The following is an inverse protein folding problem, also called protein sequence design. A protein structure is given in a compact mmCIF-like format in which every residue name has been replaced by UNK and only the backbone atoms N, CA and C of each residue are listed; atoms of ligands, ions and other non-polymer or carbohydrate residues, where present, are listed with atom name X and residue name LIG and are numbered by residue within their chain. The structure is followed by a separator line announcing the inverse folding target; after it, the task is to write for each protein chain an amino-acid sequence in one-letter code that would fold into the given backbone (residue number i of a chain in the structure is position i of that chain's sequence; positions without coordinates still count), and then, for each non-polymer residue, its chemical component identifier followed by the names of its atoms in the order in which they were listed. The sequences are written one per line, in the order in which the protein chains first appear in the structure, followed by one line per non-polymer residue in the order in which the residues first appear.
data_IF_977252398805
#
_entry.id   IF_977252398805
#
_cell.length_a   1.000
_cell.length_b   1.000
_cell.length_c   1.000
_cell.angle_alpha   90.00
_cell.angle_beta   90.00
_cell.angle_gamma   90.00
#
_symmetry.space_group_name_H-M   'P 1'
#
loop_
_entity.id
_entity.type
_entity.pdbx_description
1 polymer ?
#
# COMPACT_ATOMS: atom_id res chain seq x y z
N UNK A 1 22.28 -3.73 -20.06
CA UNK A 1 20.90 -4.57 -19.95
C UNK A 1 19.79 -3.86 -21.40
N UNK A 2 18.88 -3.79 -22.07
CA UNK A 2 18.13 -3.18 -22.03
C UNK A 2 16.73 -3.49 -21.23
N UNK A 3 16.29 -2.66 -20.88
CA UNK A 3 14.89 -2.55 -20.10
C UNK A 3 13.65 -2.42 -21.30
N UNK A 4 13.23 -3.67 -21.86
CA UNK A 4 12.06 -3.34 -22.70
C UNK A 4 10.82 -2.49 -22.21
N UNK A 5 10.57 -1.66 -22.21
CA UNK A 5 9.20 -1.03 -21.57
C UNK A 5 8.38 -1.03 -22.24
N UNK A 6 6.73 -1.61 -22.17
CA UNK A 6 5.67 -1.76 -22.89
C UNK A 6 5.24 -0.67 -22.50
N UNK A 7 4.67 0.34 -23.77
CA UNK A 7 4.50 1.71 -23.54
C UNK A 7 2.70 1.35 -23.44
N UNK A 8 2.30 1.53 -22.44
CA UNK A 8 0.93 2.18 -21.82
C UNK A 8 0.95 3.44 -21.75
N UNK A 9 0.30 4.31 -22.90
CA UNK A 9 -0.03 5.75 -22.97
C UNK A 9 -0.48 6.27 -22.35
N UNK A 10 0.05 7.53 -21.73
CA UNK A 10 -0.36 8.19 -20.79
C UNK A 10 0.02 8.78 -19.09
N UNK A 11 0.89 8.22 -18.62
CA UNK A 11 1.32 7.92 -17.19
C UNK A 11 2.49 8.65 -17.31
N UNK A 12 2.90 9.65 -16.36
CA UNK A 12 4.28 10.21 -15.91
C UNK A 12 4.70 9.60 -15.14
N UNK A 13 5.74 9.28 -14.84
CA UNK A 13 6.56 8.19 -14.16
C UNK A 13 8.43 8.40 -13.32
N UNK A 14 8.33 8.57 -11.93
CA UNK A 14 9.78 8.71 -11.84
C UNK A 14 10.60 7.21 -11.68
N UNK A 15 11.50 7.41 -12.43
CA UNK A 15 12.41 6.37 -12.51
C UNK A 15 13.08 6.23 -10.97
N UNK A 16 13.38 5.68 -10.86
CA UNK A 16 14.59 5.13 -9.23
C UNK A 16 15.67 4.16 -9.71
N UNK A 17 16.24 3.93 -9.16
CA UNK A 17 17.75 3.32 -9.36
C UNK A 17 17.13 1.73 -8.89
N UNK A 18 17.82 0.48 -9.22
CA UNK A 18 17.36 -0.97 -9.09
C UNK A 18 17.53 -0.87 -7.30
N UNK A 19 18.75 -0.34 -6.94
CA UNK A 19 19.23 -0.33 -5.47
C UNK A 19 17.68 0.25 -4.76
N UNK A 20 17.42 1.46 -4.81
CA UNK A 20 16.17 1.93 -4.40
C UNK A 20 14.80 1.39 -4.58
N UNK A 21 14.67 0.69 -5.54
CA UNK A 21 13.39 0.53 -5.90
C UNK A 21 13.26 -1.49 -4.84
N UNK A 22 14.62 -2.22 -5.09
CA UNK A 22 14.43 -3.28 -4.09
C UNK A 22 14.42 -3.15 -2.58
N UNK A 23 15.10 -1.67 -2.01
CA UNK A 23 14.62 -0.77 -0.51
C UNK A 23 13.12 -0.40 -0.53
N UNK A 24 12.31 -0.20 -1.29
CA UNK A 24 11.30 0.70 -1.33
C UNK A 24 10.19 -0.72 -1.64
N UNK A 25 10.10 -1.81 -2.31
CA UNK A 25 9.70 -3.20 -2.17
C UNK A 25 9.55 -4.04 -0.65
N UNK A 26 10.82 -3.44 -0.43
CA UNK A 26 10.80 -4.49 0.93
C UNK A 26 10.62 -3.83 2.06
N UNK A 27 10.22 -2.50 2.20
CA UNK A 27 9.60 -1.48 2.99
C UNK A 27 8.29 -1.80 3.46
N UNK A 28 8.06 -2.45 4.55
CA UNK A 28 6.68 -2.66 4.81
C UNK A 28 5.99 -0.98 5.21
N UNK A 29 6.71 -0.15 5.02
CA UNK A 29 6.37 1.13 5.43
C UNK A 29 5.89 2.15 4.18
N UNK A 30 5.00 3.32 4.93
CA UNK A 30 4.92 4.52 2.87
C UNK A 30 6.18 5.13 3.47
N UNK A 31 6.38 5.55 1.86
CA UNK A 31 7.46 6.17 1.29
C UNK A 31 7.00 7.64 1.24
N UNK A 32 7.47 8.75 1.84
CA UNK A 32 7.15 10.02 1.56
C UNK A 32 8.20 10.79 0.02
N UNK A 33 7.61 11.68 -0.47
CA UNK A 33 8.15 12.20 -1.94
C UNK A 33 8.09 13.47 -1.45
N UNK A 34 9.19 13.82 -1.27
CA UNK A 34 9.05 15.24 -1.33
C UNK A 34 10.39 16.52 -2.48
N UNK A 35 9.76 17.27 -2.57
CA UNK A 35 11.26 18.06 -3.61
C UNK A 35 12.15 18.60 -2.80
N UNK A 36 12.98 18.99 -3.44
CA UNK A 36 14.37 19.80 -3.00
C UNK A 36 14.17 20.67 -1.44
N UNK A 37 13.54 21.17 -1.92
CA UNK A 37 12.96 22.33 -0.40
C UNK A 37 12.09 21.53 0.71
N UNK A 38 12.13 20.75 0.63
CA UNK A 38 11.54 19.18 1.51
C UNK A 38 9.83 19.74 2.16
N UNK A 39 9.22 20.35 0.63
CA UNK A 39 7.79 20.23 0.27
C UNK A 39 7.01 18.75 0.24
N UNK A 40 6.57 18.06 0.45
CA UNK A 40 5.92 16.87 0.28
C UNK A 40 4.63 16.88 -0.53
N UNK A 41 5.36 16.12 -1.73
CA UNK A 41 3.96 16.25 -2.82
C UNK A 41 3.03 15.01 -2.62
N UNK A 42 3.69 13.75 -1.98
CA UNK A 42 3.45 12.63 -1.91
C UNK A 42 3.44 11.68 -1.13
N UNK A 43 3.07 10.18 -1.59
CA UNK A 43 3.64 9.19 -0.66
C UNK A 43 3.26 8.08 -1.47
N UNK A 44 4.08 7.00 -1.35
CA UNK A 44 4.03 6.05 -2.30
C UNK A 44 3.45 4.60 -0.93
N UNK A 45 2.79 4.19 -1.03
CA UNK A 45 2.64 2.71 -0.74
C UNK A 45 2.51 1.20 -1.55
N UNK A 46 3.28 0.29 -0.96
CA UNK A 46 3.56 -1.07 -1.36
C UNK A 46 1.32 -1.43 -2.00
N UNK A 47 1.52 -1.78 -3.39
CA UNK A 47 0.29 -2.37 -3.98
C UNK A 47 -0.46 -3.07 -2.99
N UNK A 48 -1.53 -3.85 -3.04
CA UNK A 48 -1.78 -4.75 -2.84
C UNK A 48 -1.73 -5.76 -3.20
N UNK A 49 -1.48 -6.82 -2.77
CA UNK A 49 -1.07 -8.53 -3.82
C UNK A 49 -2.55 -8.53 -3.94
N UNK A 50 -2.60 -9.11 -5.00
CA UNK A 50 -3.89 -10.00 -5.43
C UNK A 50 -4.37 -10.78 -4.28
N UNK A 51 -4.44 -11.66 -3.86
CA UNK A 51 -4.48 -12.42 -2.16
C UNK A 51 -5.36 -11.61 -1.47
N UNK A 52 -4.77 -10.03 -1.27
CA UNK A 52 -5.40 -9.36 -0.21
C UNK A 52 -6.55 -8.34 -0.76
N UNK A 53 -6.03 -8.11 -2.45
CA UNK A 53 -7.19 -8.06 -2.93
C UNK A 53 -8.55 -8.94 -3.21
N UNK A 54 -8.53 -9.97 -3.42
CA UNK A 54 -9.63 -11.26 -3.07
C UNK A 54 -10.26 -11.30 -2.02
N UNK A 55 -9.13 -11.15 -1.04
CA UNK A 55 -9.71 -11.23 0.41
C UNK A 55 -10.69 -10.01 0.55
N UNK A 56 -10.14 -8.81 0.50
CA UNK A 56 -11.08 -7.37 0.62
C UNK A 56 -12.49 -7.45 -0.24
N UNK A 57 -12.32 -8.21 -1.83
CA UNK A 57 -13.80 -8.40 -2.10
C UNK A 57 -14.36 -9.54 -1.43
N UNK A 58 -13.93 -10.62 -1.07
CA UNK A 58 -14.88 -11.59 -0.38
C UNK A 58 -15.30 -11.07 1.19
N UNK A 59 -14.81 -10.28 1.43
CA UNK A 59 -15.21 -9.08 2.72
C UNK A 59 -16.64 -8.96 2.57
N UNK A 60 -15.97 -7.45 1.30
CA UNK A 60 -16.93 -6.94 1.02
C UNK A 60 -18.40 -7.60 0.46
N UNK A 61 -18.45 -8.45 0.32
CA UNK A 61 -19.54 -9.07 -0.75
C UNK A 61 -20.16 -10.16 0.47
N UNK A 62 -19.45 -10.78 1.68
CA UNK A 62 -20.01 -11.95 2.26
C UNK A 62 -20.15 -11.21 4.09
N UNK A 63 -19.86 -10.46 4.25
CA UNK A 63 -19.40 -9.70 5.73
C UNK A 63 -20.42 -8.59 5.50
N UNK A 64 -21.61 -8.52 6.97
CA UNK A 64 -22.11 -7.45 7.05
C UNK A 64 -21.50 -6.29 6.88
N UNK A 65 -21.58 -5.06 6.54
CA UNK A 65 -21.02 -3.55 6.43
C UNK A 65 -20.22 -2.80 7.42
N UNK A 66 -19.64 -3.04 8.24
CA UNK A 66 -18.49 -3.48 8.97
C UNK A 66 -18.64 -4.28 9.94
N UNK A 67 -17.64 -3.86 11.50
CA UNK A 67 -17.92 -4.26 12.73
C UNK A 67 -18.52 -3.28 13.28
N UNK A 68 -19.57 -3.66 14.03
CA UNK A 68 -20.49 -3.47 14.66
C UNK A 68 -19.34 -2.98 16.16
N UNK A 69 -19.64 -1.73 16.60
CA UNK A 69 -19.10 -0.98 17.98
C UNK A 69 -19.09 -2.13 18.78
N UNK A 70 -19.81 -2.40 19.14
CA UNK A 70 -19.56 -3.65 20.22
C UNK A 70 -18.08 -4.94 20.00
N UNK A 71 -18.07 -5.27 18.61
CA UNK A 71 -16.78 -6.06 18.09
C UNK A 71 -15.20 -5.45 18.07
N UNK A 72 -15.87 -4.37 17.85
CA UNK A 72 -14.62 -3.19 17.83
C UNK A 72 -13.55 -3.11 19.28
N UNK A 73 -14.55 -2.87 20.15
CA UNK A 73 -14.10 -2.79 21.72
C UNK A 73 -13.82 -3.54 22.13
N UNK A 74 -13.95 -5.62 21.60
CA UNK A 74 -13.36 -6.37 21.88
C UNK A 74 -12.23 -6.99 21.14
N UNK A 75 -12.52 -6.37 20.12
CA UNK A 75 -10.66 -6.36 19.13
C UNK A 75 -9.79 -5.46 20.13
N UNK A 76 -9.54 -4.36 20.50
CA UNK A 76 -8.96 -3.16 20.92
C UNK A 76 -8.80 -4.21 22.56
N UNK A 77 -9.49 -4.75 23.17
CA UNK A 77 -9.15 -5.05 24.41
C UNK A 77 -8.76 -6.24 24.68
N UNK A 78 -8.78 -7.50 23.74
CA UNK A 78 -7.08 -8.30 23.12
C UNK A 78 -6.23 -8.04 22.79
N UNK A 79 -6.02 -6.59 22.19
CA UNK A 79 -4.66 -6.16 21.85
C UNK A 79 -4.05 -5.73 22.92
N UNK A 80 -4.58 -4.57 23.88
CA UNK A 80 -4.08 -4.37 25.06
C UNK A 80 -3.76 -5.43 25.40
N UNK A 81 -4.14 -6.33 25.92
CA UNK A 81 -3.96 -7.73 26.71
C UNK A 81 -2.74 -8.67 26.56
N UNK A 82 -1.68 -8.32 25.46
CA UNK A 82 -0.65 -8.70 24.54
C UNK A 82 0.47 -7.93 24.51
#
# INVERSE_FOLDING_TARGET
MKSTYIQGDDMVQIVVTAEQALKIESSGEAIEIVDDSGKRIGFFTKPFSDAEIEEAKYRAANEPIGRTTKEVLERLSKLDSA
#
